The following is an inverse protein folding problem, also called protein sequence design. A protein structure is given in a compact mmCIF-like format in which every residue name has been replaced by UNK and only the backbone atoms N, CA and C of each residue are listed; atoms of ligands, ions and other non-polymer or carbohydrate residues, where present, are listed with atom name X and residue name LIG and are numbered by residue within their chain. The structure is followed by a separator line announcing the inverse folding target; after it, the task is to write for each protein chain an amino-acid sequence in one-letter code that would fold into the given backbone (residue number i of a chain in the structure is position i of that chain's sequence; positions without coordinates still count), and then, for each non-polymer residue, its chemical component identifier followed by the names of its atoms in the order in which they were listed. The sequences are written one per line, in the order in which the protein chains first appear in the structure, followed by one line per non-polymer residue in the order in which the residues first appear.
data_IF_464824857460
#
_entry.id   IF_464824857460
#
_cell.length_a   1.000
_cell.length_b   1.000
_cell.length_c   1.000
_cell.angle_alpha   90.00
_cell.angle_beta   90.00
_cell.angle_gamma   90.00
#
_symmetry.space_group_name_H-M   'P 1'
#
loop_
_entity.id
_entity.type
_entity.pdbx_description
1 polymer ?
#
# COMPACT_ATOMS: atom_id res chain seq x y z
N UNK A 1 12.05 2.43 -24.59
CA UNK A 1 11.26 1.07 -24.10
C UNK A 1 10.73 0.82 -22.46
N UNK A 2 9.44 0.21 -22.18
CA UNK A 2 9.10 0.22 -21.28
C UNK A 2 10.07 -1.64 -20.43
N UNK A 3 10.52 -1.70 -19.48
CA UNK A 3 11.48 -2.61 -18.98
C UNK A 3 9.46 -3.48 -17.94
N UNK A 4 9.42 -4.54 -18.76
CA UNK A 4 8.45 -5.19 -17.92
C UNK A 4 9.01 -6.19 -16.76
N UNK A 5 10.16 -6.57 -16.94
CA UNK A 5 11.15 -7.32 -15.75
C UNK A 5 10.79 -6.33 -14.72
N UNK A 6 11.59 -5.09 -14.66
CA UNK A 6 10.86 -4.20 -13.55
C UNK A 6 10.00 -4.33 -13.14
N UNK A 7 8.90 -3.94 -13.81
CA UNK A 7 7.71 -3.77 -12.81
C UNK A 7 7.27 -4.97 -12.36
N UNK A 8 7.38 -6.24 -12.69
CA UNK A 8 7.03 -7.60 -12.01
C UNK A 8 7.82 -7.63 -10.85
N UNK A 9 8.93 -7.35 -11.02
CA UNK A 9 9.63 -6.96 -9.39
C UNK A 9 9.17 -6.63 -8.71
N UNK A 10 8.40 -5.29 -9.06
CA UNK A 10 7.63 -4.45 -7.43
C UNK A 10 6.49 -5.61 -7.23
N UNK A 11 5.85 -6.18 -8.48
CA UNK A 11 4.74 -6.73 -8.38
C UNK A 11 4.62 -8.12 -7.45
N UNK A 12 5.67 -8.94 -7.87
CA UNK A 12 5.98 -9.91 -6.56
C UNK A 12 6.24 -9.55 -4.92
N UNK A 13 6.71 -8.73 -4.88
CA UNK A 13 6.94 -8.18 -3.77
C UNK A 13 5.66 -7.32 -3.24
N UNK A 14 4.92 -6.89 -3.88
CA UNK A 14 3.42 -6.89 -3.69
C UNK A 14 2.51 -7.93 -3.22
N UNK A 15 2.29 -9.23 -3.57
CA UNK A 15 1.90 -10.39 -3.22
C UNK A 15 2.65 -10.78 -1.83
N UNK A 16 4.13 -10.95 -2.10
CA UNK A 16 4.53 -11.12 -0.90
C UNK A 16 3.87 -10.19 0.31
N UNK A 17 4.03 -9.16 0.20
CA UNK A 17 3.53 -7.96 1.22
C UNK A 17 2.27 -8.34 1.53
N UNK A 18 1.42 -8.52 1.20
CA UNK A 18 -0.17 -8.79 1.24
C UNK A 18 -0.48 -10.35 1.94
N UNK A 19 0.31 -11.36 1.38
CA UNK A 19 0.10 -12.44 2.11
C UNK A 19 0.81 -12.17 3.35
N UNK A 20 1.56 -11.60 3.61
CA UNK A 20 2.17 -11.26 5.10
C UNK A 20 1.36 -10.63 5.83
N UNK A 21 0.77 -9.53 5.27
CA UNK A 21 -0.83 -8.52 5.93
C UNK A 21 -1.53 -9.43 6.76
N UNK A 22 -2.24 -10.62 5.90
CA UNK A 22 -2.95 -11.52 6.06
C UNK A 22 -2.42 -12.53 7.18
N UNK A 23 -1.37 -12.54 7.43
CA UNK A 23 -0.50 -13.95 8.01
C UNK A 23 -1.05 -13.23 9.21
N UNK A 24 -0.25 -11.65 9.38
CA UNK A 24 -0.45 -10.64 10.53
C UNK A 24 -1.48 -10.60 10.75
N UNK A 25 -2.54 -10.57 10.14
CA UNK A 25 -4.04 -10.55 10.61
C UNK A 25 -4.26 -11.76 11.41
N UNK A 26 -4.38 -12.96 10.61
CA UNK A 26 -4.58 -14.38 11.04
C UNK A 26 -3.75 -14.33 12.87
N UNK A 27 -2.70 -13.81 13.32
CA UNK A 27 -2.21 -14.18 14.32
C UNK A 27 -2.39 -12.51 15.30
N UNK A 28 -3.64 -12.07 15.34
CA UNK A 28 -3.91 -10.93 15.79
C UNK A 28 -2.49 -9.33 15.98
N UNK A 29 -1.81 -9.69 15.09
CA UNK A 29 -0.67 -8.51 14.83
C UNK A 29 -1.34 -7.41 13.97
N UNK A 30 -2.26 -6.96 14.22
CA UNK A 30 -3.27 -5.88 13.97
C UNK A 30 -2.48 -4.89 13.27
N UNK A 31 -1.18 -4.04 13.90
CA UNK A 31 -0.37 -3.14 13.82
C UNK A 31 0.55 -3.43 12.31
N UNK A 32 0.71 -4.73 12.12
CA UNK A 32 1.59 -5.23 11.44
C UNK A 32 0.87 -5.46 9.56
N UNK A 33 -0.72 -5.86 10.20
CA UNK A 33 -0.99 -6.09 9.28
C UNK A 33 -1.58 -5.18 8.39
N UNK A 34 -2.24 -3.67 9.09
CA UNK A 34 -1.93 -2.53 8.48
C UNK A 34 -1.03 -2.15 7.67
N UNK A 35 0.31 -2.01 8.22
CA UNK A 35 1.80 -1.80 7.95
C UNK A 35 1.84 -2.43 7.02
N UNK A 36 1.44 -3.36 6.82
CA UNK A 36 2.18 -4.08 5.35
C UNK A 36 0.96 -4.01 3.68
N UNK A 37 -0.06 -3.46 4.23
CA UNK A 37 -0.82 -2.52 3.52
C UNK A 37 -0.28 -1.33 3.00
N UNK A 38 0.03 -0.78 3.44
CA UNK A 38 0.64 0.53 3.01
C UNK A 38 2.10 -0.20 2.15
N UNK A 39 2.46 -0.81 2.48
CA UNK A 39 4.04 -1.50 1.96
C UNK A 39 3.38 -2.02 0.62
N UNK A 40 2.58 -3.20 0.85
CA UNK A 40 2.11 -3.58 -0.65
C UNK A 40 1.77 -2.32 -1.31
N UNK A 41 1.04 -1.27 -1.14
CA UNK A 41 0.56 -0.42 -1.77
C UNK A 41 1.37 0.44 -2.40
N UNK A 42 2.89 1.01 -1.64
CA UNK A 42 3.60 1.69 -2.30
C UNK A 42 4.56 0.78 -3.13
N UNK A 43 4.69 -0.53 -3.13
CA UNK A 43 5.32 -0.98 -4.39
C UNK A 43 4.68 -1.75 -5.33
N UNK A 44 3.27 -1.24 -5.14
CA UNK A 44 2.00 -1.40 -6.74
C UNK A 44 2.35 -0.31 -7.31
N UNK A 45 2.31 0.91 -7.03
CA UNK A 45 2.33 2.20 -7.14
C UNK A 45 3.87 2.44 -7.98
N UNK A 46 5.04 1.93 -6.90
CA UNK A 46 6.21 1.99 -7.96
C UNK A 46 6.41 1.38 -9.08
N UNK A 47 5.68 -0.07 -8.75
CA UNK A 47 5.62 -0.99 -9.96
C UNK A 47 4.55 -0.34 -11.53
N UNK A 48 3.81 0.28 -11.00
CA UNK A 48 2.77 1.15 -11.86
C UNK A 48 3.74 2.33 -12.40
N UNK A 49 4.82 3.18 -12.02
CA UNK A 49 6.11 3.98 -12.59
C UNK A 49 6.69 3.03 -13.66
N UNK A 50 7.31 1.78 -13.17
CA UNK A 50 8.14 1.27 -13.98
C UNK A 50 7.75 1.05 -14.73
N UNK A 51 6.29 0.78 -15.02
CA UNK A 51 5.84 -0.03 -15.91
C UNK A 51 5.24 1.43 -16.82
N UNK A 52 5.28 2.21 -16.62
CA UNK A 52 5.07 3.68 -17.43
C UNK A 52 6.27 4.45 -17.91
N UNK A 53 7.60 3.66 -17.74
CA UNK A 53 8.95 4.06 -17.69
C UNK A 53 9.46 5.09 -16.92
N UNK A 54 8.93 5.55 -15.94
CA UNK A 54 9.33 6.84 -14.92
C UNK A 54 9.93 6.63 -14.25
N UNK A 55 10.88 7.75 -13.51
CA UNK A 55 11.71 7.87 -12.37
C UNK A 55 10.63 7.57 -11.09
N UNK A 56 11.22 6.49 -10.53
CA UNK A 56 10.98 5.75 -9.42
C UNK A 56 11.65 6.80 -8.26
N UNK A 57 10.49 7.40 -7.20
CA UNK A 57 11.20 8.41 -6.24
C UNK A 57 11.43 7.87 -4.93
N UNK A 58 12.00 7.67 -4.05
CA UNK A 58 12.39 7.36 -3.13
C UNK A 58 11.17 7.91 -1.47
N UNK A 59 10.03 7.98 -2.17
CA UNK A 59 8.93 8.58 -1.18
C UNK A 59 7.85 7.09 -0.69
N UNK A 60 7.59 7.86 0.05
CA UNK A 60 6.53 6.41 0.73
C UNK A 60 4.90 7.17 1.15
N UNK A 61 4.70 8.17 0.45
CA UNK A 61 3.38 9.02 0.78
C UNK A 61 2.36 8.28 -0.53
N UNK A 62 1.37 7.73 -0.40
CA UNK A 62 0.80 7.10 -1.21
C UNK A 62 -0.02 8.20 -2.09
N UNK A 63 -0.64 8.91 -1.59
CA UNK A 63 -1.51 10.19 -2.70
C UNK A 63 -0.29 10.70 -3.37
N UNK A 64 1.12 10.93 -2.83
CA UNK A 64 1.78 11.52 -4.23
C UNK A 64 2.11 10.84 -5.25
N UNK A 65 2.38 9.26 -4.43
CA UNK A 65 2.59 8.10 -5.68
C UNK A 65 1.47 7.78 -6.89
N UNK A 66 0.01 8.25 -5.88
CA UNK A 66 -0.99 8.79 -6.75
C UNK A 66 -1.11 9.60 -7.95
N UNK A 67 -0.54 10.76 -7.57
CA UNK A 67 -0.19 11.70 -8.85
C UNK A 67 0.53 11.77 -9.59
N UNK A 68 1.87 10.85 -9.39
CA UNK A 68 2.74 10.73 -9.87
C UNK A 68 2.43 9.73 -10.93
N UNK A 69 1.70 9.00 -10.35
CA UNK A 69 1.53 7.60 -11.79
C UNK A 69 -0.07 8.09 -12.45
N UNK A 70 -0.51 9.16 -11.97
CA UNK A 70 -1.50 9.64 -12.81
C UNK A 70 -2.83 9.07 -13.22
N UNK A 71 -3.17 8.61 -11.41
CA UNK A 71 -4.28 7.74 -11.57
C UNK A 71 -5.09 8.22 -10.21
N UNK A 72 -4.97 9.29 -9.64
CA UNK A 72 -5.11 9.59 -8.50
C UNK A 72 -6.79 10.15 -8.61
N UNK A 73 -7.05 11.28 -9.95
CA UNK A 73 -8.65 11.66 -10.40
C UNK A 73 -9.38 10.47 -10.54
N UNK A 74 -9.06 9.33 -10.35
CA UNK A 74 -9.53 8.25 -11.07
C UNK A 74 -9.82 7.66 -9.27
N UNK A 75 -9.30 8.41 -8.28
CA UNK A 75 -9.82 7.82 -7.04
C UNK A 75 -10.74 9.03 -6.38
N UNK A 76 -11.92 8.17 -5.18
CA UNK A 76 -12.66 9.20 -5.08
C UNK A 76 -11.25 9.85 -4.12
N UNK A 77 -12.62 10.51 -2.79
CA UNK A 77 -11.71 11.06 -1.28
C UNK A 77 -12.15 10.01 -0.28
N UNK A 78 -12.86 9.05 -0.25
CA UNK A 78 -12.73 8.12 0.75
C UNK A 78 -11.63 7.35 0.65
N UNK A 79 -11.20 6.74 -0.65
CA UNK A 79 -10.52 5.82 -1.08
C UNK A 79 -8.91 6.85 -0.45
N UNK A 80 -8.65 8.32 -1.16
CA UNK A 80 -7.84 9.08 -0.69
C UNK A 80 -7.53 9.30 0.95
N UNK A 81 -8.40 9.45 1.64
CA UNK A 81 -8.38 9.15 3.07
C UNK A 81 -7.73 8.22 3.72
N UNK A 82 -8.29 6.99 2.90
CA UNK A 82 -7.51 5.50 3.50
C UNK A 82 -5.78 5.56 3.07
N UNK A 83 -5.76 6.25 2.12
CA UNK A 83 -3.92 6.26 1.27
C UNK A 83 -3.70 7.35 2.27
N UNK A 84 -4.15 8.11 2.52
CA UNK A 84 -3.42 9.31 3.96
C UNK A 84 -2.89 8.46 4.78
N UNK A 85 -4.59 8.00 5.60
CA UNK A 85 -4.13 7.02 7.02
C UNK A 85 -3.17 5.92 7.00
N UNK A 86 -3.25 5.17 5.37
CA UNK A 86 -2.03 4.35 5.46
C UNK A 86 -0.42 5.26 5.27
N UNK A 87 -0.30 6.11 4.69
CA UNK A 87 0.86 6.66 4.87
C UNK A 87 1.59 7.24 5.96
N UNK A 88 0.45 7.90 6.76
CA UNK A 88 0.80 8.55 8.27
C UNK A 88 0.93 6.85 9.02
N UNK A 89 0.46 6.34 8.73
CA UNK A 89 0.60 4.71 9.35
C UNK A 89 1.97 4.30 9.83
N UNK A 90 2.17 4.74 8.40
CA UNK A 90 4.20 4.23 8.34
C UNK A 90 4.82 4.77 8.93
N UNK A 91 4.77 6.25 8.87
CA UNK A 91 5.46 7.15 9.65
C UNK A 91 5.26 6.50 11.56
N UNK A 92 4.43 6.63 11.91
CA UNK A 92 4.10 6.14 13.13
C UNK A 92 4.75 4.81 13.39
N UNK A 93 4.81 3.75 12.71
CA UNK A 93 4.63 2.57 13.39
C UNK A 93 5.87 2.51 13.24
N UNK A 94 6.83 3.15 12.82
CA UNK A 94 8.79 3.07 13.07
C UNK A 94 9.25 3.21 14.39
N UNK A 95 8.24 3.89 14.86
CA UNK A 95 8.64 4.88 16.30
C UNK A 95 8.08 3.64 17.44
N UNK A 96 8.74 3.39 18.76
CA UNK A 96 8.36 2.36 19.53
C UNK A 96 7.13 3.15 20.35
N UNK A 97 7.03 4.59 20.73
CA UNK A 97 6.27 5.18 21.42
C UNK A 97 5.03 5.07 20.86
N UNK A 98 4.77 5.45 19.58
CA UNK A 98 3.67 5.38 18.89
C UNK A 98 2.94 3.95 18.44
N UNK A 99 3.38 2.65 19.16
CA UNK A 99 2.63 1.35 18.63
C UNK A 99 1.68 1.33 19.34
N UNK A 100 1.88 1.79 20.82
CA UNK A 100 0.22 1.86 22.00
C UNK A 100 -0.68 2.74 21.16
N UNK A 101 -0.18 3.24 21.35
CA UNK A 101 -1.75 3.97 20.90
C UNK A 101 -2.01 3.98 19.26
N UNK A 102 -1.45 3.54 18.59
CA UNK A 102 -1.40 3.16 17.45
C UNK A 102 -2.23 1.42 17.76
N UNK A 103 -2.16 0.33 18.58
CA UNK A 103 -2.85 -0.63 18.52
C UNK A 103 -4.14 0.02 19.14
N UNK A 104 -4.40 0.78 19.98
CA UNK A 104 -5.70 1.05 20.43
C UNK A 104 -6.52 1.39 19.69
N UNK A 105 -6.01 2.04 18.02
CA UNK A 105 -7.87 2.29 17.47
C UNK A 105 -7.36 1.32 16.00
N UNK A 106 -6.87 0.18 16.35
CA UNK A 106 -6.88 -0.52 14.97
C UNK A 106 -7.83 -2.02 15.87
N UNK A 107 -8.85 -2.30 15.26
CA UNK A 107 -9.57 -3.90 15.52
C UNK A 107 -9.18 -4.58 14.29
N UNK A 108 -10.07 -5.69 14.73
CA UNK A 108 -9.50 -6.79 13.73
C UNK A 108 -10.43 -6.40 12.47
N UNK A 109 -11.61 -5.74 13.11
CA UNK A 109 -12.67 -5.21 11.55
C UNK A 109 -11.67 -4.20 10.93
N UNK A 110 -11.11 -3.40 11.24
CA UNK A 110 -10.60 -2.54 10.92
C UNK A 110 -9.13 -2.39 9.47
N UNK A 111 -8.73 -3.50 10.24
CA UNK A 111 -7.60 -4.28 9.40
C UNK A 111 -8.24 -5.13 8.80
N UNK A 112 -8.94 -5.56 8.73
CA UNK A 112 -9.64 -6.81 7.66
C UNK A 112 -9.88 -5.60 6.47
N UNK A 113 -10.55 -4.53 7.12
CA UNK A 113 -11.38 -3.47 6.21
C UNK A 113 -9.57 -3.28 5.06
N UNK A 114 -8.57 -2.92 5.77
CA UNK A 114 -8.03 -2.17 5.00
C UNK A 114 -6.95 -3.03 4.59
N UNK A 115 -6.83 -4.41 4.70
CA UNK A 115 -6.38 -5.76 3.82
C UNK A 115 -7.69 -5.64 2.84
N UNK A 116 -9.00 -5.54 2.52
CA UNK A 116 -9.83 -5.70 1.38
C UNK A 116 -9.68 -4.49 0.84
N UNK A 117 -9.47 -3.36 1.15
CA UNK A 117 -9.10 -2.10 0.48
C UNK A 117 -7.99 -2.03 -0.74
N UNK A 118 -6.75 -2.59 0.58
CA UNK A 118 -5.44 -3.01 -0.24
C UNK A 118 -5.93 -3.90 -1.57
N UNK A 119 -6.08 -4.86 -1.49
CA UNK A 119 -6.46 -5.88 -2.30
C UNK A 119 -7.46 -5.65 -3.30
N UNK A 120 -8.23 -4.73 -3.14
CA UNK A 120 -8.97 -4.22 -4.74
C UNK A 120 -8.36 -2.95 -5.51
N UNK A 121 -7.50 -1.94 -4.68
CA UNK A 121 -6.81 -1.19 -5.18
C UNK A 121 -5.97 -1.60 -6.25
N UNK A 122 -4.92 -2.56 -5.31
CA UNK A 122 -3.98 -3.73 -6.19
C UNK A 122 -4.30 -4.36 -7.54
N UNK A 123 -5.58 -5.07 -7.27
CA UNK A 123 -6.13 -5.62 -8.27
C UNK A 123 -6.67 -4.42 -9.56
N UNK A 124 -6.68 -3.25 -9.17
CA UNK A 124 -7.22 -2.06 -10.24
C UNK A 124 -6.32 -1.42 -11.11
N UNK A 125 -4.91 -1.36 -9.94
CA UNK A 125 -3.54 -0.56 -10.41
C UNK A 125 -2.94 -1.43 -11.63
N UNK A 126 -3.09 -3.57 -10.97
CA UNK A 126 -2.22 -4.14 -11.78
C UNK A 126 -2.98 -4.47 -13.68
N UNK A 127 -4.51 -3.68 -13.56
CA UNK A 127 -5.22 -3.80 -14.69
C UNK A 127 -4.16 -2.65 -16.04
N UNK A 128 -4.07 -1.72 -15.39
CA UNK A 128 -3.13 -0.82 -15.81
C UNK A 128 -1.83 -1.14 -16.76
N UNK A 129 -1.80 -2.10 -15.84
CA UNK A 129 0.02 -2.76 -16.04
C UNK A 129 0.25 -4.15 -17.61
N UNK A 130 -1.60 -4.14 -18.34
CA UNK A 130 -1.70 -5.13 -19.03
C UNK A 130 -1.28 -4.38 -20.46
#
# INVERSE_FOLDING_TARGET
MIDLKKSQMWLDRVAYDMDTAKAMLQTGRLIYAVFMCQQSLEKCFKGLLAYQDKEIIPIHNLRRLAELSNVIQKLDEPMLMKLDFLSNYYINARYKEDLQQLSKGITEAVAQDFIQFSEGLITWLCQKMK
#
